data_IF_244110672576
#
_entry.id   IF_244110672576
#
_cell.length_a   1.000
_cell.length_b   1.000
_cell.length_c   1.000
_cell.angle_alpha   90.00
_cell.angle_beta   90.00
_cell.angle_gamma   90.00
#
_symmetry.space_group_name_H-M   'P 1'
#
loop_
_entity.id
_entity.type
_entity.pdbx_description
1 polymer ?
#
# COMPACT_ATOMS: atom_id res chain seq x y z
N UNK A 1 -31.94 6.91 -20.53
CA UNK A 1 -30.55 7.06 -19.71
C UNK A 1 -30.86 5.89 -19.22
N UNK A 2 -29.75 5.23 -19.55
CA UNK A 2 -29.58 3.69 -18.37
C UNK A 2 -28.89 4.47 -16.83
N UNK A 3 -29.75 3.50 -16.00
CA UNK A 3 -29.74 3.95 -14.77
C UNK A 3 -28.19 2.89 -14.52
N UNK A 4 -27.14 3.57 -13.99
CA UNK A 4 -25.95 3.23 -13.31
C UNK A 4 -26.35 1.99 -12.19
N UNK A 5 -26.38 0.87 -11.99
CA UNK A 5 -26.71 0.01 -10.93
C UNK A 5 -25.84 0.85 -9.76
N UNK A 6 -26.87 0.59 -8.18
CA UNK A 6 -26.21 1.28 -7.09
C UNK A 6 -24.80 0.33 -6.90
N UNK A 7 -24.90 -0.65 -7.42
CA UNK A 7 -23.84 -1.52 -6.98
C UNK A 7 -22.37 -1.02 -7.87
N UNK A 8 -22.54 -0.42 -8.96
CA UNK A 8 -21.56 0.34 -9.67
C UNK A 8 -21.22 1.46 -8.91
N UNK A 9 -21.92 1.93 -8.24
CA UNK A 9 -21.03 3.63 -7.81
C UNK A 9 -20.89 3.27 -6.16
N UNK A 10 -21.54 2.22 -5.72
CA UNK A 10 -20.55 1.19 -4.22
C UNK A 10 -19.04 1.10 -5.07
N UNK A 11 -18.95 0.17 -5.69
CA UNK A 11 -17.57 -0.44 -6.06
C UNK A 11 -17.12 0.61 -6.46
N UNK A 12 -17.08 1.79 -7.29
CA UNK A 12 -16.22 3.30 -7.75
C UNK A 12 -15.97 4.15 -6.06
N UNK A 13 -16.97 4.40 -5.63
CA UNK A 13 -16.63 5.07 -4.32
C UNK A 13 -15.66 4.18 -3.14
N UNK A 14 -15.50 2.90 -3.32
CA UNK A 14 -14.87 2.22 -2.38
C UNK A 14 -13.10 2.18 -3.00
N UNK A 15 -13.09 1.65 -4.37
CA UNK A 15 -11.86 1.74 -5.32
C UNK A 15 -11.52 3.72 -5.10
N UNK A 16 -11.82 4.71 -5.27
CA UNK A 16 -11.74 6.18 -4.93
C UNK A 16 -11.38 6.13 -3.78
N UNK A 17 -11.72 5.79 -2.16
CA UNK A 17 -11.26 5.64 -1.15
C UNK A 17 -9.93 5.20 -0.92
N UNK A 18 -9.83 4.12 -1.66
CA UNK A 18 -8.40 3.11 -1.90
C UNK A 18 -7.37 3.58 -2.08
N UNK A 19 -7.70 4.15 -3.56
CA UNK A 19 -6.92 4.88 -3.95
C UNK A 19 -6.27 6.71 -3.52
N UNK A 20 -7.34 6.96 -2.93
CA UNK A 20 -7.07 8.06 -1.65
C UNK A 20 -6.26 8.05 -0.83
N UNK A 21 -6.45 7.07 -0.03
CA UNK A 21 -5.61 6.56 0.86
C UNK A 21 -4.35 5.79 0.47
N UNK A 22 -3.97 5.08 -0.29
CA UNK A 22 -2.77 4.73 -1.02
C UNK A 22 -1.63 6.13 -1.10
N UNK A 23 -2.47 6.78 -1.96
CA UNK A 23 -2.17 8.19 -2.82
C UNK A 23 -1.55 8.96 -1.14
N UNK A 24 -2.71 8.78 -0.24
CA UNK A 24 -2.19 10.02 1.06
C UNK A 24 -0.54 9.13 2.14
N UNK A 25 -1.00 7.63 1.95
CA UNK A 25 0.15 6.82 2.26
C UNK A 25 1.31 7.13 1.55
N UNK A 26 1.50 6.83 0.32
CA UNK A 26 2.75 6.99 -0.87
C UNK A 26 3.29 8.59 -0.44
N UNK A 27 2.42 9.38 -0.18
CA UNK A 27 2.92 11.24 -0.37
C UNK A 27 3.68 11.23 1.18
N UNK A 28 3.54 10.41 2.41
CA UNK A 28 4.16 10.78 3.48
C UNK A 28 5.08 10.05 3.18
N UNK A 29 5.01 8.84 2.74
CA UNK A 29 6.47 7.93 2.46
C UNK A 29 7.37 9.08 1.61
N UNK A 30 7.04 9.52 0.58
CA UNK A 30 7.74 9.77 0.22
C UNK A 30 8.05 11.45 0.54
N UNK A 31 7.59 12.05 1.18
CA UNK A 31 7.84 13.11 2.11
C UNK A 31 9.04 12.41 3.40
N UNK A 32 9.16 11.56 4.09
CA UNK A 32 10.01 11.08 4.86
C UNK A 32 11.23 10.54 4.47
N UNK A 33 11.67 9.78 3.31
CA UNK A 33 12.37 9.61 2.98
C UNK A 33 13.05 10.31 2.24
N UNK A 34 12.63 11.82 1.21
CA UNK A 34 13.19 12.83 0.86
C UNK A 34 13.85 12.47 -0.53
N UNK A 35 15.28 12.62 -0.55
CA UNK A 35 16.33 12.12 -1.94
C UNK A 35 16.52 10.64 -1.76
N UNK A 36 15.91 10.12 -0.75
CA UNK A 36 16.38 8.53 -1.32
C UNK A 36 15.30 7.96 -2.04
N UNK A 37 14.00 9.10 -1.84
CA UNK A 37 12.80 8.69 -3.06
C UNK A 37 12.92 8.44 -4.24
N UNK A 38 13.58 9.61 -5.07
CA UNK A 38 14.38 9.57 -6.22
C UNK A 38 15.16 8.46 -6.73
N UNK A 39 15.82 7.78 -5.91
CA UNK A 39 16.41 6.60 -6.29
C UNK A 39 15.81 5.39 -6.74
N UNK A 40 14.50 5.30 -6.18
CA UNK A 40 13.05 3.97 -6.73
C UNK A 40 12.95 4.42 -7.72
N UNK A 41 12.95 3.43 -9.01
CA UNK A 41 12.52 2.52 -9.94
C UNK A 41 11.15 3.41 -10.39
N UNK A 42 10.24 3.71 -11.22
CA UNK A 42 8.95 3.84 -11.44
C UNK A 42 8.46 2.10 -11.16
N UNK A 43 8.72 1.02 -11.87
CA UNK A 43 8.35 -0.17 -11.09
C UNK A 43 8.55 -0.47 -9.81
N UNK A 44 9.22 0.07 -9.37
CA UNK A 44 9.48 -0.09 -7.77
C UNK A 44 8.45 0.65 -6.81
N UNK A 45 8.30 1.93 -7.34
CA UNK A 45 6.80 2.51 -6.87
C UNK A 45 5.99 2.23 -6.71
N UNK A 46 5.35 1.51 -8.49
CA UNK A 46 4.51 1.03 -8.92
C UNK A 46 4.04 -0.55 -7.61
N UNK A 47 5.13 -1.38 -7.48
CA UNK A 47 5.14 -2.39 -6.44
C UNK A 47 4.58 -2.03 -4.83
N UNK A 48 5.25 -1.02 -4.72
CA UNK A 48 4.65 -0.17 -3.24
C UNK A 48 3.50 0.40 -3.20
N UNK A 49 3.11 0.83 -4.35
CA UNK A 49 1.57 1.71 -3.94
C UNK A 49 0.42 0.45 -4.43
N UNK A 50 0.76 -0.42 -4.98
CA UNK A 50 -0.06 -2.06 -4.94
C UNK A 50 0.19 -2.60 -3.80
N UNK A 51 1.36 -2.71 -2.82
CA UNK A 51 1.54 -3.65 -2.01
C UNK A 51 0.38 -2.74 -0.47
N UNK A 52 0.64 -0.89 -1.32
CA UNK A 52 -0.39 -0.76 0.42
C UNK A 52 -1.54 -0.65 -0.25
N UNK A 53 -1.87 -0.82 -1.46
CA UNK A 53 -3.84 -1.08 -1.81
C UNK A 53 -3.89 -2.44 -1.27
N UNK A 54 -2.90 -3.64 -1.23
CA UNK A 54 -3.15 -4.75 -0.96
C UNK A 54 -3.64 -4.75 0.96
N UNK A 55 -2.58 -4.28 1.08
CA UNK A 55 -2.77 -4.20 2.88
C UNK A 55 -3.96 -3.14 3.38
N UNK A 56 -4.20 -2.07 2.53
CA UNK A 56 -5.76 -1.21 2.84
C UNK A 56 -6.84 -2.11 2.67
N UNK A 57 -6.72 -3.07 1.92
CA UNK A 57 -7.69 -4.14 1.20
C UNK A 57 -8.07 -5.02 2.18
N UNK A 58 -6.67 -5.52 3.03
CA UNK A 58 -7.09 -6.87 3.77
C UNK A 58 -6.82 -5.75 5.52
N UNK A 59 -6.73 -4.85 5.59
CA UNK A 59 -6.77 -4.54 7.00
C UNK A 59 -7.90 -3.47 7.56
N UNK A 60 -8.39 -3.60 8.38
CA UNK A 60 -9.50 -2.84 9.36
C UNK A 60 -9.04 -1.23 9.44
N UNK A 61 -10.29 0.05 8.63
CA UNK A 61 -9.97 1.01 8.72
C UNK A 61 -9.22 1.82 9.96
N UNK A 62 -9.57 1.37 11.22
CA UNK A 62 -9.31 1.52 12.54
C UNK A 62 -7.15 1.21 12.63
N UNK A 63 -7.04 -0.17 12.27
CA UNK A 63 -5.58 -0.29 12.28
C UNK A 63 -4.96 0.57 10.84
N UNK A 64 -5.34 0.72 9.87
CA UNK A 64 -4.83 1.42 8.94
C UNK A 64 -4.39 3.01 9.13
N UNK A 65 -5.32 3.59 10.13
CA UNK A 65 -5.23 4.89 10.81
C UNK A 65 -3.77 5.15 11.53
N UNK A 66 -3.90 3.40 12.42
CA UNK A 66 -2.65 3.37 13.65
C UNK A 66 -1.08 3.15 12.68
N UNK A 67 -0.85 3.35 11.44
CA UNK A 67 0.32 2.89 10.84
C UNK A 67 1.11 3.52 10.59
N UNK A 68 1.87 3.94 11.00
CA UNK A 68 2.93 5.21 10.90
C UNK A 68 3.97 4.93 9.77
N UNK A 69 3.20 5.18 8.62
CA UNK A 69 3.74 5.62 7.07
C UNK A 69 5.33 6.21 7.38
N UNK A 70 5.19 7.28 8.49
CA UNK A 70 6.05 8.38 8.42
C UNK A 70 7.30 7.74 9.26
N UNK A 71 7.01 6.80 9.70
CA UNK A 71 7.92 6.10 10.50
C UNK A 71 8.70 5.07 9.59
N UNK A 72 8.23 4.78 8.45
CA UNK A 72 9.16 3.89 7.38
C UNK A 72 10.52 4.28 7.18
N UNK A 73 11.52 3.11 7.44
CA UNK A 73 13.21 3.70 6.73
C UNK A 73 12.99 3.21 5.48
N UNK A 74 14.11 3.59 4.43
CA UNK A 74 14.45 3.24 3.20
C UNK A 74 14.79 1.77 3.25
N UNK A 75 15.42 0.73 4.17
CA UNK A 75 14.69 -0.30 4.23
C UNK A 75 13.60 -0.99 4.49
N UNK A 76 12.79 -0.32 5.45
CA UNK A 76 11.49 -1.22 5.46
C UNK A 76 10.61 -0.86 4.05
N UNK A 77 10.90 0.26 3.41
CA UNK A 77 10.35 0.63 1.93
C UNK A 77 11.13 -0.28 0.75
N UNK A 78 12.13 -1.03 1.10
CA UNK A 78 12.97 -1.63 0.36
C UNK A 78 12.62 -2.73 -0.05
N UNK A 79 11.98 -3.47 1.39
CA UNK A 79 11.61 -4.43 1.65
C UNK A 79 10.16 -5.25 1.71
N UNK A 80 9.01 -3.91 1.58
CA UNK A 80 7.94 -3.39 1.10
C UNK A 80 7.86 -3.71 -0.54
N UNK A 81 8.77 -3.41 -0.98
CA UNK A 81 9.06 -3.70 -2.83
C UNK A 81 9.40 -5.04 -3.23
N UNK A 82 10.22 -5.31 -2.20
CA UNK A 82 10.90 -7.08 -2.50
C UNK A 82 9.96 -8.14 -2.62
N UNK A 83 8.93 -7.67 -1.17
CA UNK A 83 7.88 -8.57 -1.30
C UNK A 83 7.02 -8.47 -2.25
N UNK A 84 6.29 -7.28 -2.99
CA UNK A 84 5.53 -6.78 -3.77
C UNK A 84 5.93 -7.64 -4.96
N UNK A 85 7.12 -7.10 -5.53
CA UNK A 85 7.80 -8.04 -6.77
C UNK A 85 7.71 -9.48 -6.94
N UNK A 86 8.01 -9.82 -5.29
CA UNK A 86 8.16 -11.32 -4.90
C UNK A 86 6.46 -12.17 -5.56
N UNK A 87 5.39 -11.41 -5.03
CA UNK A 87 4.18 -11.49 -5.14
C UNK A 87 3.57 -11.63 -7.20
N UNK A 88 4.30 -10.67 -7.50
CA UNK A 88 4.31 -10.31 -9.10
C UNK A 88 4.91 -11.69 -9.95
N UNK A 89 6.07 -12.09 -9.26
CA UNK A 89 6.31 -13.22 -9.96
C UNK A 89 5.84 -14.58 -9.31
N UNK A 90 4.91 -14.62 -8.50
CA UNK A 90 4.48 -15.45 -8.05
C UNK A 90 5.10 -16.59 -6.74
N UNK A 91 6.21 -16.01 -6.48
CA UNK A 91 7.23 -16.27 -5.71
C UNK A 91 6.40 -16.75 -4.33
N UNK A 92 5.43 -15.81 -3.95
CA UNK A 92 5.00 -15.78 -2.64
C UNK A 92 3.30 -15.07 -3.02
N UNK A 93 2.64 -15.64 -2.00
CA UNK A 93 1.25 -15.55 -2.24
C UNK A 93 0.67 -13.96 -1.52
N UNK A 94 -0.25 -13.49 -2.07
CA UNK A 94 -0.83 -12.53 -1.75
C UNK A 94 -0.64 -11.78 -0.41
N UNK A 95 -1.46 -12.93 0.16
CA UNK A 95 -1.86 -13.22 1.72
C UNK A 95 -1.05 -13.09 2.71
N UNK A 96 0.38 -13.61 2.47
CA UNK A 96 1.73 -14.11 2.93
C UNK A 96 2.30 -12.87 3.13
N UNK A 97 2.43 -12.21 1.87
CA UNK A 97 3.07 -11.40 1.81
C UNK A 97 2.67 -9.97 2.58
N UNK A 98 1.39 -9.44 3.09
CA UNK A 98 0.58 -8.67 3.50
C UNK A 98 0.71 -9.44 4.92
N UNK A 99 0.75 -10.67 5.53
CA UNK A 99 1.10 -10.96 6.63
C UNK A 99 2.30 -10.76 7.54
N UNK A 100 3.43 -10.49 6.63
CA UNK A 100 4.88 -9.77 6.57
C UNK A 100 4.91 -8.42 6.79
N UNK A 101 4.12 -7.60 5.64
CA UNK A 101 3.84 -6.21 5.53
C UNK A 101 3.26 -6.18 7.23
N UNK A 102 2.27 -6.39 7.35
CA UNK A 102 1.45 -6.08 8.74
C UNK A 102 2.29 -6.22 9.65
N UNK A 103 3.30 -7.67 9.92
CA UNK A 103 4.42 -7.42 11.07
C UNK A 103 5.02 -6.16 11.47
N UNK A 104 5.60 -5.89 9.89
CA UNK A 104 6.61 -4.63 9.75
C UNK A 104 5.83 -3.66 10.95
N UNK A 105 4.30 -3.05 10.39
CA UNK A 105 3.83 -2.24 11.18
C UNK A 105 3.56 -2.16 12.91
N UNK A 106 3.62 -3.53 13.15
CA UNK A 106 2.79 -3.90 14.32
C UNK A 106 4.02 -3.85 15.32
N UNK A 107 5.28 -3.63 14.65
CA UNK A 107 6.43 -3.51 15.51
C UNK A 107 7.10 -1.77 15.55
N UNK A 108 5.97 -0.90 15.12
CA UNK A 108 6.56 0.34 15.53
C UNK A 108 5.04 0.95 16.29
N UNK A 109 4.17 0.52 16.99
CA UNK A 109 3.34 0.88 17.59
C UNK A 109 3.66 0.32 19.23
#
# INVERSE_FOLDING_TARGET
MPEVPQDEIGRRVFQLKKERSVDAAAATIRNTLGEEWLRLAEEDISALRRMLGDLWLYTDRKTWEKYSFSRLTHDDVRTIIRIGQSVERGAIHEKAAIDQITRMFSAQI
#
